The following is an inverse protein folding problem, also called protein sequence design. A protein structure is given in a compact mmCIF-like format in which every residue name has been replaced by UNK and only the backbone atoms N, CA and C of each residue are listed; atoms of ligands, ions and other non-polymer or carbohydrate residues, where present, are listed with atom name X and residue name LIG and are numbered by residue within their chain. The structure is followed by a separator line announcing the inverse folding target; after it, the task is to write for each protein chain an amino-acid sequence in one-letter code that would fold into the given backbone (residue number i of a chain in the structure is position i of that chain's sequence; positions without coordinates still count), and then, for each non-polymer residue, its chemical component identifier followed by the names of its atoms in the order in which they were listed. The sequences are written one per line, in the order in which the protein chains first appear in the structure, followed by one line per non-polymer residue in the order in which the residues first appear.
data_IF_385526982164
#
_entry.id   IF_385526982164
#
_cell.length_a   1.000
_cell.length_b   1.000
_cell.length_c   1.000
_cell.angle_alpha   90.00
_cell.angle_beta   90.00
_cell.angle_gamma   90.00
#
_symmetry.space_group_name_H-M   'P 1'
#
loop_
_entity.id
_entity.type
_entity.pdbx_description
1 polymer ?
#
# COMPACT_ATOMS: atom_id res chain seq x y z
N UNK A 1 -6.94 -25.61 35.05
CA UNK A 1 -6.36 -25.47 33.70
C UNK A 1 -7.60 -24.54 32.84
N UNK A 2 -8.66 -24.15 33.02
CA UNK A 2 -9.47 -23.95 32.22
C UNK A 2 -9.86 -22.63 31.54
N UNK A 3 -8.91 -21.52 32.04
CA UNK A 3 -9.00 -19.66 31.59
C UNK A 3 -7.59 -19.58 30.83
N UNK A 4 -6.90 -20.55 30.69
CA UNK A 4 -5.67 -19.61 29.76
C UNK A 4 -5.51 -20.29 28.27
N UNK A 5 -6.83 -20.64 27.56
CA UNK A 5 -7.60 -20.78 26.52
C UNK A 5 -8.12 -19.47 25.60
N UNK A 6 -8.89 -18.49 26.60
CA UNK A 6 -9.34 -17.73 26.26
C UNK A 6 -7.98 -16.59 25.90
N UNK A 7 -7.11 -16.58 26.67
CA UNK A 7 -5.75 -15.64 26.68
C UNK A 7 -4.93 -16.00 24.87
N UNK A 8 -4.73 -17.04 25.05
CA UNK A 8 -4.67 -17.80 23.52
C UNK A 8 -5.16 -16.71 22.69
N UNK A 9 -6.36 -17.16 22.34
CA UNK A 9 -7.48 -16.74 21.76
C UNK A 9 -7.22 -15.17 21.26
N UNK A 10 -7.65 -14.42 22.66
CA UNK A 10 -6.95 -13.15 22.22
C UNK A 10 -6.04 -12.93 21.53
N UNK A 11 -4.79 -13.52 22.46
CA UNK A 11 -3.72 -13.12 21.25
C UNK A 11 -3.62 -12.98 19.87
N UNK A 12 -4.22 -14.43 19.72
CA UNK A 12 -4.04 -14.93 18.25
C UNK A 12 -5.06 -13.81 17.03
N UNK A 13 -6.03 -13.04 17.94
CA UNK A 13 -7.27 -12.22 17.20
C UNK A 13 -6.36 -10.75 17.04
N UNK A 14 -5.83 -10.20 18.24
CA UNK A 14 -5.37 -9.22 17.66
C UNK A 14 -3.59 -8.54 16.66
N UNK A 15 -2.98 -9.63 16.41
CA UNK A 15 -2.18 -9.92 15.19
C UNK A 15 -2.99 -9.90 14.04
N UNK A 16 -4.21 -9.72 13.45
CA UNK A 16 -4.66 -9.67 12.16
C UNK A 16 -5.00 -8.21 11.63
N UNK A 17 -5.07 -7.28 12.56
CA UNK A 17 -5.64 -5.97 12.33
C UNK A 17 -4.34 -5.24 11.85
N UNK A 18 -2.79 -5.16 12.07
CA UNK A 18 -1.74 -4.71 11.65
C UNK A 18 -1.85 -3.91 10.09
N UNK A 19 -2.74 -3.64 9.13
CA UNK A 19 -2.44 -2.71 7.88
C UNK A 19 -1.38 -1.60 8.59
N UNK A 20 -0.32 -1.88 8.57
CA UNK A 20 0.42 -0.68 8.97
C UNK A 20 0.12 0.86 7.65
N UNK A 21 -0.37 1.51 8.82
CA UNK A 21 -0.41 2.75 7.98
C UNK A 21 0.89 3.59 7.58
N UNK A 22 1.87 3.06 6.87
CA UNK A 22 2.63 3.63 5.90
C UNK A 22 2.33 5.39 5.63
N UNK A 23 3.17 6.17 6.60
CA UNK A 23 2.83 7.61 6.28
C UNK A 23 3.57 7.79 4.25
N UNK A 24 2.91 8.20 3.70
CA UNK A 24 3.83 8.59 2.11
C UNK A 24 5.34 9.51 2.50
N UNK A 25 5.49 9.92 3.46
CA UNK A 25 6.85 10.97 3.63
C UNK A 25 7.85 9.87 4.71
N UNK A 26 7.85 8.59 4.89
CA UNK A 26 8.42 7.76 5.05
C UNK A 26 8.94 6.76 4.30
N UNK A 27 8.38 6.57 2.78
CA UNK A 27 8.23 5.23 2.09
C UNK A 27 10.00 5.28 2.12
N UNK A 28 10.92 6.09 2.09
CA UNK A 28 12.48 6.34 1.58
C UNK A 28 13.17 4.84 2.61
N UNK A 29 12.58 5.09 3.96
CA UNK A 29 13.06 4.24 4.87
C UNK A 29 12.57 2.71 4.90
N UNK A 30 11.71 2.50 3.76
CA UNK A 30 11.46 0.94 3.44
C UNK A 30 12.02 0.30 2.41
N UNK A 31 12.94 1.15 1.74
CA UNK A 31 13.69 0.75 0.71
C UNK A 31 14.48 -0.50 1.01
N UNK A 32 14.12 -1.50 -0.09
CA UNK A 32 14.68 -2.84 0.21
C UNK A 32 14.00 -3.82 0.96
N UNK A 33 12.78 -3.40 1.80
CA UNK A 33 11.87 -3.84 2.41
C UNK A 33 10.55 -4.23 1.92
N UNK A 34 9.87 -5.09 2.22
CA UNK A 34 8.44 -5.94 1.59
C UNK A 34 7.59 -5.44 2.70
N UNK A 35 6.85 -4.57 2.21
CA UNK A 35 5.49 -3.86 2.91
C UNK A 35 4.39 -3.33 1.97
N UNK A 36 3.41 -3.09 2.57
CA UNK A 36 1.85 -2.87 1.93
C UNK A 36 1.76 -1.28 1.92
N UNK A 37 1.11 -1.10 1.29
CA UNK A 37 0.61 0.48 1.37
C UNK A 37 -0.75 0.68 0.73
N UNK A 38 -1.55 1.12 1.41
CA UNK A 38 -2.99 1.17 1.30
C UNK A 38 -3.76 2.18 1.07
N UNK A 39 -3.90 2.83 0.11
CA UNK A 39 -4.99 4.12 0.26
C UNK A 39 -5.78 4.08 -1.57
N UNK A 40 -6.73 5.09 -1.72
CA UNK A 40 -8.03 4.80 -2.79
C UNK A 40 -6.70 5.48 -4.38
N UNK A 41 -7.20 4.71 -5.10
CA UNK A 41 -6.64 5.17 -6.36
C UNK A 41 -7.57 6.32 -6.78
N UNK A 42 -7.17 7.14 -7.08
CA UNK A 42 -8.62 8.42 -7.57
C UNK A 42 -8.39 9.06 -8.94
N UNK A 43 -7.22 8.78 -9.39
CA UNK A 43 -7.12 8.91 -10.65
C UNK A 43 -5.96 8.04 -11.46
N UNK A 44 -6.20 7.65 -13.02
CA UNK A 44 -5.13 6.94 -13.67
C UNK A 44 -5.07 7.34 -14.88
N UNK A 45 -3.74 7.71 -15.34
CA UNK A 45 -3.08 7.66 -16.92
C UNK A 45 -2.53 6.99 -17.84
N UNK A 46 -2.81 6.59 -18.47
CA UNK A 46 -2.00 5.39 -19.63
C UNK A 46 -1.65 6.43 -20.87
N UNK A 47 -0.02 6.33 -21.07
CA UNK A 47 0.50 7.15 -21.50
C UNK A 47 0.26 6.28 -23.15
N UNK A 48 0.27 7.23 -24.66
CA UNK A 48 0.14 6.77 -25.61
C UNK A 48 1.60 7.03 -26.68
N UNK A 49 1.36 5.79 -26.17
CA UNK A 49 3.75 5.50 -27.15
C UNK A 49 4.06 3.87 -27.17
N UNK A 50 4.80 3.94 -27.67
CA UNK A 50 4.90 1.90 -28.11
C UNK A 50 5.88 1.96 -27.17
N UNK A 51 6.23 2.53 -25.57
CA UNK A 51 5.97 1.66 -24.43
C UNK A 51 4.96 2.31 -22.98
N UNK A 52 3.86 1.25 -22.86
CA UNK A 52 2.57 1.68 -22.45
C UNK A 52 3.13 1.48 -20.79
N UNK A 53 2.87 2.64 -20.14
CA UNK A 53 3.39 3.01 -18.86
C UNK A 53 2.28 3.51 -18.50
N UNK A 54 1.42 2.77 -17.35
CA UNK A 54 0.21 3.45 -16.29
C UNK A 54 0.38 4.02 -15.20
N UNK A 55 0.13 5.01 -14.97
CA UNK A 55 0.23 6.19 -13.73
C UNK A 55 -1.00 5.43 -12.88
N UNK A 56 -1.04 5.71 -11.55
CA UNK A 56 -1.84 5.65 -10.92
C UNK A 56 -1.91 6.62 -9.82
N UNK A 57 -2.81 7.58 -9.53
CA UNK A 57 -2.29 8.58 -8.33
C UNK A 57 -3.54 8.16 -7.55
N UNK A 58 -2.95 7.97 -6.11
CA UNK A 58 -3.60 7.89 -4.84
C UNK A 58 -3.74 8.72 -3.66
N UNK A 59 -4.93 8.62 -3.54
CA UNK A 59 -5.32 10.10 -1.91
C UNK A 59 -5.83 11.31 -2.68
N UNK A 60 -5.13 11.70 -3.47
CA UNK A 60 -5.58 13.15 -4.44
C UNK A 60 -5.58 13.08 -5.89
N UNK A 61 -6.07 13.67 -6.79
CA UNK A 61 -6.05 13.89 -8.21
C UNK A 61 -4.71 14.75 -8.54
N UNK A 62 -4.24 14.19 -9.60
CA UNK A 62 -2.72 15.20 -10.12
C UNK A 62 -3.07 16.73 -10.01
N UNK A 63 -2.29 17.14 -9.99
CA UNK A 63 -0.97 17.31 -9.08
C UNK A 63 -0.83 17.05 -7.68
N UNK A 64 -1.67 16.83 -7.28
CA UNK A 64 -1.78 16.45 -5.90
C UNK A 64 -1.48 15.30 -4.83
N UNK A 65 -1.62 14.39 -5.65
CA UNK A 65 -1.60 12.86 -5.18
C UNK A 65 0.11 12.65 -3.96
N UNK A 66 -0.79 12.36 -3.08
CA UNK A 66 0.45 11.77 -2.23
C UNK A 66 1.25 10.75 -2.53
N UNK A 67 1.01 10.48 -3.54
CA UNK A 67 2.05 9.13 -4.10
C UNK A 67 1.63 8.47 -5.13
N UNK A 68 1.97 8.23 -6.37
CA UNK A 68 1.90 7.34 -7.61
C UNK A 68 2.43 5.87 -7.74
N UNK A 69 2.15 5.01 -8.33
CA UNK A 69 2.45 4.17 -8.75
C UNK A 69 2.83 4.01 -10.25
N UNK A 70 3.46 3.55 -11.06
CA UNK A 70 4.29 3.47 -12.06
C UNK A 70 4.21 2.54 -12.27
N UNK A 71 3.49 1.36 -13.59
CA UNK A 71 3.48 0.45 -13.75
C UNK A 71 4.09 0.47 -15.58
N UNK A 72 5.03 -0.50 -15.51
CA UNK A 72 5.48 -0.55 -16.58
C UNK A 72 4.87 -2.05 -17.42
N UNK A 73 4.51 -2.15 -18.65
CA UNK A 73 4.56 -3.09 -19.29
C UNK A 73 5.86 -3.46 -19.90
N UNK A 74 5.88 -4.84 -19.20
CA UNK A 74 7.28 -5.49 -19.98
C UNK A 74 6.69 -6.34 -21.02
N UNK A 75 6.96 -5.86 -22.39
CA UNK A 75 7.13 -6.70 -23.05
C UNK A 75 7.58 -7.97 -23.43
#
# INVERSE_FOLDING_TARGET
MKNNIAVIVFLLFSSIIFGQRVSSDSLSHYKGKKITVCDVVVDSHRNKGNQLTTFLNFGKPFPYQRYNAIIFCAN
#
